data_IF_844329812818
#
_entry.id   IF_844329812818
#
_cell.length_a   1.000
_cell.length_b   1.000
_cell.length_c   1.000
_cell.angle_alpha   90.00
_cell.angle_beta   90.00
_cell.angle_gamma   90.00
#
_symmetry.space_group_name_H-M   'P 1'
#
loop_
_entity.id
_entity.type
_entity.pdbx_description
1 polymer ?
#
# COMPACT_ATOMS: atom_id res chain seq x y z
N UNK A 1 -13.70 -16.45 5.10
CA UNK A 1 -13.97 -15.70 4.11
C UNK A 1 -14.84 -16.17 3.16
N UNK A 2 -15.73 -15.22 2.46
CA UNK A 2 -16.81 -15.94 1.50
C UNK A 2 -15.66 -16.19 0.03
N UNK A 3 -15.62 -17.07 -0.70
CA UNK A 3 -14.44 -17.40 -1.98
C UNK A 3 -14.64 -16.16 -2.84
N UNK A 4 -15.65 -15.40 -3.20
CA UNK A 4 -15.47 -14.41 -4.14
C UNK A 4 -15.19 -13.02 -3.01
N UNK A 5 -15.05 -12.83 -2.43
CA UNK A 5 -14.65 -11.38 -1.58
C UNK A 5 -13.13 -11.53 -1.68
N UNK A 6 -12.64 -13.39 -1.64
CA UNK A 6 -10.87 -13.17 -1.66
C UNK A 6 -10.83 -13.21 -2.95
N UNK A 7 -11.45 -13.97 -4.18
CA UNK A 7 -11.18 -13.88 -5.77
C UNK A 7 -11.18 -12.45 -6.18
N UNK A 8 -12.31 -11.57 -5.56
CA UNK A 8 -11.91 -10.02 -5.77
C UNK A 8 -11.10 -9.30 -5.59
N UNK A 9 -10.49 -9.47 -4.65
CA UNK A 9 -9.23 -8.81 -4.01
C UNK A 9 -8.06 -9.38 -5.01
N UNK A 10 -8.06 -10.74 -4.90
CA UNK A 10 -6.98 -11.23 -6.42
C UNK A 10 -6.87 -10.92 -7.24
N UNK A 11 -7.65 -10.33 -8.29
CA UNK A 11 -8.14 -10.08 -9.16
C UNK A 11 -7.40 -8.43 -9.30
N UNK A 12 -7.62 -7.60 -8.10
CA UNK A 12 -7.60 -6.37 -8.22
C UNK A 12 -5.96 -6.50 -8.15
N UNK A 13 -5.73 -7.33 -7.73
CA UNK A 13 -3.61 -7.24 -7.36
C UNK A 13 -3.47 -8.25 -8.81
N UNK A 14 -3.89 -8.04 -9.91
CA UNK A 14 -3.27 -8.02 -11.00
C UNK A 14 -3.16 -7.26 -12.22
N UNK A 15 -4.59 -6.06 -11.36
CA UNK A 15 -4.45 -5.08 -12.40
C UNK A 15 -3.19 -4.03 -12.77
N UNK A 16 -2.57 -3.91 -13.49
CA UNK A 16 -1.66 -2.92 -13.82
C UNK A 16 -2.05 -1.10 -13.33
N UNK A 17 -0.65 -1.01 -12.07
CA UNK A 17 -0.77 0.01 -11.89
C UNK A 17 -1.29 1.62 -13.02
N UNK A 18 -0.66 1.24 -14.37
CA UNK A 18 -0.54 1.94 -15.36
C UNK A 18 -1.87 2.06 -16.18
N UNK A 19 -2.82 0.92 -15.89
CA UNK A 19 -4.03 0.51 -16.92
C UNK A 19 -4.88 1.93 -15.93
N UNK A 20 -4.62 1.21 -14.39
CA UNK A 20 -6.11 2.35 -13.54
C UNK A 20 -5.43 3.47 -12.94
N UNK A 21 -4.69 4.00 -13.76
CA UNK A 21 -3.90 5.50 -12.89
C UNK A 21 -4.50 6.33 -13.34
N UNK A 22 -5.18 6.35 -15.23
CA UNK A 22 -5.77 7.80 -15.56
C UNK A 22 -7.35 7.47 -14.90
N UNK A 23 -7.84 6.71 -14.66
CA UNK A 23 -9.05 6.40 -13.68
C UNK A 23 -9.13 7.30 -12.33
N UNK A 24 -8.02 7.03 -11.90
CA UNK A 24 -7.41 7.46 -10.37
C UNK A 24 -6.93 9.13 -10.29
N UNK A 25 -6.50 9.20 -11.61
CA UNK A 25 -6.49 10.52 -11.77
C UNK A 25 -7.55 11.39 -11.99
N UNK A 26 -8.33 10.87 -12.74
CA UNK A 26 -9.95 11.82 -12.86
C UNK A 26 -10.61 11.56 -11.64
N UNK A 27 -10.76 10.69 -11.20
CA UNK A 27 -11.15 10.51 -9.66
C UNK A 27 -10.73 11.61 -8.39
N UNK A 28 -9.94 11.66 -8.42
CA UNK A 28 -8.74 12.64 -7.25
C UNK A 28 -8.92 14.17 -7.88
N UNK A 29 -9.14 14.38 -9.19
CA UNK A 29 -9.27 15.54 -9.66
C UNK A 29 -10.40 16.13 -9.29
N UNK A 30 -11.54 15.53 -10.11
CA UNK A 30 -13.20 15.39 -9.68
C UNK A 30 -13.59 15.77 -7.78
N UNK A 31 -12.26 14.92 -7.08
CA UNK A 31 -12.75 15.05 -5.30
C UNK A 31 -12.14 16.35 -5.02
N UNK A 32 -11.31 17.00 -6.34
CA UNK A 32 -10.48 18.19 -5.43
C UNK A 32 -9.03 17.92 -5.18
N UNK A 33 -8.55 17.16 -4.99
CA UNK A 33 -7.41 16.35 -4.39
C UNK A 33 -6.20 16.14 -5.23
N UNK A 34 -5.98 17.18 -6.57
CA UNK A 34 -5.38 17.21 -6.94
C UNK A 34 -4.03 18.26 -6.60
N UNK A 35 -2.67 17.84 -6.66
CA UNK A 35 -1.66 18.59 -6.03
C UNK A 35 -1.70 18.14 -4.64
N UNK A 36 -2.45 17.16 -4.16
CA UNK A 36 -2.21 17.13 -2.66
C UNK A 36 -1.46 15.80 -2.07
N UNK A 37 -1.04 15.42 -0.92
CA UNK A 37 -0.77 14.32 -0.67
C UNK A 37 -1.53 13.41 -0.29
N UNK A 38 -2.61 13.35 0.02
CA UNK A 38 -3.32 13.04 0.25
C UNK A 38 -4.56 11.82 -0.45
N UNK A 39 -4.22 11.93 -1.92
CA UNK A 39 -3.74 10.67 -2.97
C UNK A 39 -2.93 9.54 -2.43
N UNK A 40 -2.25 9.74 -2.31
CA UNK A 40 -0.93 9.08 -2.01
C UNK A 40 -1.15 8.31 -0.49
N UNK A 41 -1.42 8.98 0.55
CA UNK A 41 -2.04 8.25 1.84
C UNK A 41 -2.88 7.49 1.58
N UNK A 42 -4.32 7.79 1.49
CA UNK A 42 -5.81 7.39 1.67
C UNK A 42 -5.60 5.90 1.02
N UNK A 43 -5.53 5.71 -0.08
CA UNK A 43 -5.32 4.37 -0.64
C UNK A 43 -4.41 3.27 -0.10
N UNK A 44 -3.61 3.60 0.65
CA UNK A 44 -2.94 2.91 1.34
C UNK A 44 -3.05 1.80 2.61
N UNK A 45 -4.10 3.05 3.43
CA UNK A 45 -4.97 2.41 4.45
C UNK A 45 -5.45 1.31 3.75
N UNK A 46 -5.78 1.00 2.92
CA UNK A 46 -6.73 -0.51 2.14
C UNK A 46 -6.21 -1.03 1.10
N UNK A 47 -4.39 -1.76 1.44
CA UNK A 47 -3.48 -2.29 0.46
C UNK A 47 -4.06 -3.95 -0.15
N UNK A 48 -4.71 -4.16 -0.60
CA UNK A 48 -5.13 -5.84 -1.32
C UNK A 48 -3.90 -6.54 -1.31
N UNK A 49 -2.23 -6.33 -1.60
CA UNK A 49 -1.05 -6.47 -1.21
C UNK A 49 -0.70 -7.16 -0.03
N UNK A 50 -1.35 -5.85 1.19
CA UNK A 50 -0.97 -6.04 2.56
C UNK A 50 -1.92 -7.36 3.00
N UNK A 51 -3.00 -7.69 2.44
CA UNK A 51 -3.71 -8.16 2.94
C UNK A 51 -3.82 -9.83 2.97
N UNK A 52 -3.28 -9.78 1.63
CA UNK A 52 -3.20 -10.66 0.69
C UNK A 52 -1.77 -11.64 1.86
N UNK A 53 -1.07 -10.81 1.85
CA UNK A 53 0.35 -11.15 2.90
C UNK A 53 0.00 -11.76 3.92
N UNK A 54 -1.19 -10.97 5.10
CA UNK A 54 -1.47 -11.24 6.21
C UNK A 54 -2.28 -11.82 6.67
N UNK A 55 -3.30 -12.32 5.56
CA UNK A 55 -3.55 -13.78 4.88
C UNK A 55 -3.25 -14.58 5.17
N UNK A 56 -2.37 -14.70 4.51
CA UNK A 56 -1.36 -16.03 3.79
C UNK A 56 -0.69 -16.25 5.27
N UNK A 57 0.13 -15.57 5.72
CA UNK A 57 1.07 -15.54 7.07
C UNK A 57 0.00 -16.08 8.23
N UNK A 58 -1.08 -15.84 8.28
CA UNK A 58 -2.25 -16.04 9.23
C UNK A 58 -2.42 -17.89 8.98
N UNK A 59 -3.20 -18.20 7.77
CA UNK A 59 -3.40 -19.50 7.28
C UNK A 59 -2.07 -20.26 7.81
N UNK A 60 -0.56 -20.12 7.85
CA UNK A 60 0.86 -21.03 7.74
C UNK A 60 1.01 -20.99 9.46
N UNK A 61 0.92 -20.06 10.19
CA UNK A 61 1.36 -19.23 11.46
C UNK A 61 0.29 -19.21 12.91
N UNK A 62 -1.28 -19.46 12.41
CA UNK A 62 -1.97 -19.51 13.64
C UNK A 62 -2.59 -20.92 13.88
N UNK A 63 -2.49 -21.54 14.49
CA UNK A 63 -2.90 -22.79 14.79
C UNK A 63 -4.26 -22.58 15.87
N UNK A 64 -5.46 -23.29 14.67
CA UNK A 64 -6.81 -22.95 14.69
C UNK A 64 -7.33 -23.41 16.42
N UNK A 65 -6.45 -24.45 17.06
CA UNK A 65 -6.82 -24.72 18.31
C UNK A 65 -6.61 -23.54 19.34
N UNK A 66 -5.73 -22.64 18.99
CA UNK A 66 -5.53 -21.74 19.67
C UNK A 66 -6.95 -20.91 19.78
N UNK A 67 -7.24 -20.43 18.75
CA UNK A 67 -8.68 -19.53 18.62
C UNK A 67 -9.86 -20.33 19.14
N UNK A 68 -9.84 -21.86 19.35
CA UNK A 68 -11.16 -22.77 19.63
C UNK A 68 -10.77 -22.81 21.18
N UNK A 69 -9.69 -22.57 21.68
CA UNK A 69 -9.10 -23.04 23.10
C UNK A 69 -9.85 -21.70 23.42
N UNK A 70 -9.80 -20.67 23.13
CA UNK A 70 -10.07 -19.37 23.66
C UNK A 70 -11.23 -18.79 23.86
N UNK A 71 -12.59 -19.30 22.39
CA UNK A 71 -13.74 -19.46 22.46
C UNK A 71 -14.27 -20.39 23.89
N UNK A 72 -13.91 -21.68 24.20
CA UNK A 72 -14.26 -21.99 25.15
C UNK A 72 -13.85 -22.11 26.05
N UNK A 73 -12.97 -21.09 26.38
CA UNK A 73 -12.99 -19.96 27.53
C UNK A 73 -13.60 -18.80 27.60
N UNK A 74 -14.33 -18.78 26.76
CA UNK A 74 -15.79 -17.06 26.69
C UNK A 74 -15.03 -16.09 26.33
N UNK A 75 -13.86 -16.49 25.26
CA UNK A 75 -13.57 -15.32 24.86
C UNK A 75 -14.10 -14.58 23.41
N UNK A 76 -14.02 -13.51 23.75
CA UNK A 76 -14.94 -13.02 22.16
C UNK A 76 -14.31 -12.67 21.32
N UNK A 77 -14.67 -12.61 19.83
CA UNK A 77 -13.64 -12.54 18.97
C UNK A 77 -12.56 -11.49 18.87
N UNK A 78 -12.99 -10.37 19.03
CA UNK A 78 -12.09 -9.15 19.25
C UNK A 78 -11.19 -9.16 20.40
N UNK A 79 -11.70 -9.33 21.58
CA UNK A 79 -10.33 -10.00 22.67
C UNK A 79 -9.21 -11.16 21.82
N UNK A 80 -10.04 -12.32 21.35
CA UNK A 80 -9.05 -13.49 20.51
C UNK A 80 -8.35 -12.74 19.73
N UNK A 81 -8.83 -11.86 18.30
CA UNK A 81 -8.05 -10.87 17.47
C UNK A 81 -6.46 -10.24 18.64
N UNK A 82 -6.50 -9.26 19.18
CA UNK A 82 -6.10 -8.62 19.96
C UNK A 82 -4.75 -9.26 20.79
N UNK A 83 -5.31 -10.67 21.82
CA UNK A 83 -4.34 -11.42 22.58
C UNK A 83 -4.34 -12.21 22.42
N UNK A 84 -4.22 -13.06 21.30
CA UNK A 84 -3.62 -14.43 20.79
C UNK A 84 -3.46 -13.95 18.79
N UNK A 85 -4.19 -13.52 18.02
CA UNK A 85 -3.96 -13.34 16.89
C UNK A 85 -2.77 -11.90 16.54
N UNK A 86 -3.32 -11.14 17.21
CA UNK A 86 -2.25 -9.58 16.92
C UNK A 86 -0.98 -9.99 17.57
N UNK A 87 -0.79 -10.75 18.52
CA UNK A 87 0.43 -11.22 18.98
C UNK A 87 1.25 -11.96 17.80
N UNK A 88 0.89 -13.06 17.44
CA UNK A 88 1.05 -13.83 16.25
C UNK A 88 1.43 -13.21 15.16
N UNK A 89 0.58 -12.01 14.90
CA UNK A 89 1.30 -11.19 13.20
C UNK A 89 2.58 -10.46 13.53
N UNK A 90 2.85 -9.97 14.79
CA UNK A 90 3.78 -9.17 14.62
C UNK A 90 5.37 -9.12 13.80
N UNK A 91 6.08 -10.25 13.76
CA UNK A 91 6.74 -10.51 13.11
C UNK A 91 6.46 -9.98 11.52
N UNK A 92 4.83 -10.67 11.18
CA UNK A 92 4.63 -10.00 9.45
C UNK A 92 4.55 -9.04 9.26
N UNK A 93 3.64 -8.51 10.57
CA UNK A 93 3.46 -6.51 10.92
C UNK A 93 4.88 -6.06 10.31
N UNK A 94 6.03 -6.59 10.84
CA UNK A 94 6.76 -5.65 10.64
C UNK A 94 8.12 -5.90 9.58
N UNK A 95 7.65 -6.51 9.02
CA UNK A 95 7.99 -7.26 7.41
C UNK A 95 7.22 -6.75 6.50
N UNK A 96 6.02 -6.38 6.41
CA UNK A 96 5.20 -5.56 5.99
C UNK A 96 5.15 -4.59 5.97
N UNK A 97 5.83 -3.45 7.13
CA UNK A 97 5.86 -2.52 7.40
C UNK A 97 7.27 -1.79 6.35
N UNK A 98 8.21 -3.00 6.69
CA UNK A 98 9.38 -2.65 5.82
C UNK A 98 9.30 -2.57 3.90
N UNK A 99 8.41 -3.31 3.61
CA UNK A 99 8.35 -3.27 2.53
C UNK A 99 7.04 -2.09 2.13
N UNK A 100 6.09 -2.08 3.24
CA UNK A 100 5.29 -0.54 2.63
C UNK A 100 5.86 0.78 2.33
N UNK A 101 6.97 0.80 3.52
CA UNK A 101 8.03 1.63 3.73
C UNK A 101 8.88 1.84 1.92
N UNK A 102 9.28 0.84 1.81
CA UNK A 102 10.43 0.82 0.68
C UNK A 102 9.70 1.27 -0.82
N UNK A 103 8.55 0.32 -1.01
CA UNK A 103 7.67 0.57 -1.87
C UNK A 103 7.02 2.28 -2.23
N UNK A 104 6.57 2.58 -1.23
CA UNK A 104 5.95 4.28 -1.14
C UNK A 104 7.42 5.20 -0.95
N UNK A 105 8.56 4.60 -0.60
CA UNK A 105 9.94 5.75 -0.36
C UNK A 105 10.38 5.57 -2.38
N UNK A 106 10.36 4.64 -2.67
CA UNK A 106 10.85 4.54 -4.39
C UNK A 106 9.67 4.89 -5.25
N UNK A 107 8.33 5.15 -4.72
CA UNK A 107 7.24 5.89 -5.50
C UNK A 107 7.48 6.96 -6.51
N UNK A 108 7.64 6.70 -7.81
CA UNK A 108 7.74 7.87 -8.89
C UNK A 108 6.26 8.21 -9.54
N UNK A 109 5.71 7.21 -10.13
CA UNK A 109 5.17 6.94 -11.11
C UNK A 109 3.78 7.82 -10.78
N UNK A 110 2.87 7.36 -9.61
CA UNK A 110 1.66 7.75 -9.23
C UNK A 110 2.12 9.50 -8.38
N UNK A 111 2.98 9.75 -7.90
CA UNK A 111 3.23 10.74 -7.27
C UNK A 111 3.67 12.11 -8.27
N UNK A 112 4.59 11.47 -9.63
CA UNK A 112 4.45 12.56 -10.99
C UNK A 112 3.65 12.69 -11.41
N UNK A 113 2.12 12.21 -11.01
CA UNK A 113 1.10 12.22 -11.95
C UNK A 113 0.07 13.26 -11.35
N UNK A 114 0.37 13.29 -10.00
CA UNK A 114 -0.43 14.03 -8.85
C UNK A 114 0.06 15.58 -8.76
N UNK A 115 1.46 15.53 -8.13
CA UNK A 115 2.06 16.43 -7.41
C UNK A 115 2.45 17.42 -9.00
N UNK A 116 2.41 18.60 -8.65
CA UNK A 116 2.69 19.45 -9.40
C UNK A 116 3.87 20.95 -8.62
N UNK A 117 3.29 21.10 -7.22
CA UNK A 117 4.04 22.28 -6.69
C UNK A 117 5.58 21.86 -6.01
N UNK A 118 6.33 22.38 -6.42
CA UNK A 118 7.68 22.09 -5.88
C UNK A 118 7.66 21.59 -4.40
N UNK A 119 7.40 22.28 -3.45
CA UNK A 119 6.95 22.30 -2.29
C UNK A 119 6.80 20.57 -2.17
N UNK A 120 6.12 20.31 -2.62
CA UNK A 120 4.96 18.71 -2.36
C UNK A 120 5.88 17.43 -3.15
N UNK A 121 6.99 17.59 -3.58
CA UNK A 121 7.80 16.92 -4.85
C UNK A 121 8.35 15.91 -3.74
N UNK A 122 7.65 14.63 -3.91
CA UNK A 122 8.70 13.27 -3.50
C UNK A 122 10.14 13.30 -3.90
N UNK A 123 10.80 12.41 -3.26
CA UNK A 123 12.61 12.24 -3.64
C UNK A 123 12.49 11.87 -5.04
N UNK A 124 12.09 10.84 -5.26
CA UNK A 124 12.34 10.39 -6.39
C UNK A 124 11.55 11.12 -8.08
N UNK A 125 10.66 12.37 -7.48
CA UNK A 125 10.30 13.43 -8.17
C UNK A 125 11.92 13.86 -8.58
N UNK A 126 11.87 14.51 -7.21
CA UNK A 126 13.43 15.15 -7.12
C UNK A 126 14.56 15.22 -7.99
N UNK A 127 14.92 13.68 -7.76
CA UNK A 127 16.40 13.07 -8.43
C UNK A 127 15.78 13.00 -9.76
N UNK A 128 14.88 13.06 -10.14
CA UNK A 128 14.34 12.55 -11.60
C UNK A 128 14.54 14.45 -12.41
N UNK A 129 13.68 15.31 -11.72
CA UNK A 129 13.65 16.73 -12.58
C UNK A 129 15.53 17.25 -12.44
N UNK A 130 16.20 16.79 -11.33
CA UNK A 130 17.72 17.11 -11.19
C UNK A 130 18.45 16.32 -12.16
N UNK A 131 18.11 15.06 -12.60
CA UNK A 131 18.93 14.63 -13.60
C UNK A 131 18.32 15.14 -14.92
N UNK A 132 17.09 15.26 -15.28
CA UNK A 132 16.31 15.86 -16.41
C UNK A 132 17.55 17.78 -16.58
N UNK A 133 17.54 18.04 -15.83
CA UNK A 133 18.01 19.97 -15.81
C UNK A 133 19.71 19.21 -16.09
N UNK A 134 20.15 18.24 -15.87
CA UNK A 134 21.81 18.21 -16.00
C UNK A 134 21.87 17.79 -17.09
N UNK A 135 21.28 16.95 -18.00
CA UNK A 135 21.01 16.50 -19.04
C UNK A 135 20.77 17.36 -20.42
N UNK A 136 19.94 18.74 -20.06
CA UNK A 136 19.77 19.55 -21.14
C UNK A 136 20.74 20.74 -20.88
N UNK A 137 21.35 21.03 -19.58
CA UNK A 137 22.42 21.79 -19.66
C UNK A 137 23.67 21.21 -20.28
N UNK A 138 24.02 19.83 -19.99
CA UNK A 138 25.26 19.18 -21.06
C UNK A 138 24.81 19.13 -22.35
N UNK A 139 24.11 19.31 -23.13
CA UNK A 139 23.47 19.03 -24.44
C UNK A 139 23.75 20.60 -24.75
N UNK A 140 23.75 21.64 -23.82
CA UNK A 140 23.34 23.15 -24.03
C UNK A 140 25.07 23.52 -24.52
N UNK A 141 25.62 22.63 -23.78
CA UNK A 141 27.36 23.24 -24.06
C UNK A 141 28.15 22.70 -24.89
N UNK A 142 28.00 21.95 -26.16
CA UNK A 142 28.20 21.63 -27.26
C UNK A 142 27.97 22.67 -28.60
#
# INVERSE_FOLDING_TARGET
>A
MKKAAFTFIMAILVMPTQVTAMGFLRLITKMGMYDSLLPLIIPSIASPAVFYFMYSYLQSSLPLSLVEAARIDGSGEFRTFNSIVLPIMKPAVAVQAIFTFVGSWNNYFVPALIIQSKSKMTVPILIATLRGADYVNFDMGK
#
